data_IF_224299156742
#
_entry.id   IF_224299156742
#
_cell.length_a   1.000
_cell.length_b   1.000
_cell.length_c   1.000
_cell.angle_alpha   90.00
_cell.angle_beta   90.00
_cell.angle_gamma   90.00
#
_symmetry.space_group_name_H-M   'P 1'
#
loop_
_entity.id
_entity.type
_entity.pdbx_description
1 polymer ?
#
# COMPACT_ATOMS: atom_id res chain seq x y z
N UNK A 1 -8.69 6.77 5.38
CA UNK A 1 -9.82 5.25 5.98
C UNK A 1 -8.76 4.43 6.36
N UNK A 2 -8.58 4.45 7.91
CA UNK A 2 -7.51 3.75 8.76
C UNK A 2 -7.86 2.19 8.07
N UNK A 3 -6.54 1.95 7.29
CA UNK A 3 -6.67 0.53 6.97
C UNK A 3 -6.55 -0.18 8.69
N UNK A 4 -7.31 -0.78 8.92
CA UNK A 4 -7.39 -2.15 10.21
C UNK A 4 -6.52 -3.15 9.42
N UNK A 5 -5.30 -2.46 10.79
CA UNK A 5 -4.59 -3.67 10.05
C UNK A 5 -4.81 -4.94 10.73
N UNK A 6 -5.00 -5.70 9.81
CA UNK A 6 -5.91 -7.06 10.18
C UNK A 6 -4.47 -7.89 10.96
N UNK A 7 -4.71 -7.91 12.19
CA UNK A 7 -3.79 -8.45 13.45
C UNK A 7 -4.42 -10.10 12.66
N UNK A 8 -3.11 -10.75 11.54
CA UNK A 8 -2.62 -12.09 11.51
C UNK A 8 -2.32 -12.90 12.66
N UNK A 9 -2.54 -12.35 13.96
CA UNK A 9 -2.54 -13.10 15.09
C UNK A 9 -3.45 -14.63 15.28
N UNK A 10 -3.94 -14.80 14.59
CA UNK A 10 -4.78 -16.32 14.32
C UNK A 10 -4.60 -17.21 13.34
N UNK A 11 -3.57 -17.83 13.07
CA UNK A 11 -3.53 -18.87 12.72
C UNK A 11 -2.54 -19.87 13.73
N UNK A 12 -3.87 -20.54 14.51
CA UNK A 12 -4.04 -22.04 14.45
C UNK A 12 -4.49 -21.84 15.56
N UNK A 13 -5.91 -22.19 15.73
CA UNK A 13 -6.76 -22.86 16.90
C UNK A 13 -6.85 -24.39 16.39
N UNK A 14 -6.04 -24.70 17.23
CA UNK A 14 -5.51 -26.59 16.99
C UNK A 14 -7.04 -26.97 17.78
N UNK A 15 -7.96 -27.13 17.47
CA UNK A 15 -9.08 -28.06 17.61
C UNK A 15 -9.10 -29.16 18.36
N UNK A 16 -8.59 -29.20 19.60
CA UNK A 16 -8.50 -30.46 20.66
C UNK A 16 -10.04 -30.80 20.36
N UNK A 17 -10.21 -32.29 19.30
CA UNK A 17 -11.16 -33.31 20.09
C UNK A 17 -10.62 -34.01 20.40
N UNK A 18 -10.70 -34.03 21.79
CA UNK A 18 -10.30 -35.27 22.57
C UNK A 18 -11.66 -35.86 22.43
N UNK A 19 -11.42 -37.63 21.75
CA UNK A 19 -11.84 -38.36 21.88
C UNK A 19 -11.28 -39.67 22.47
N UNK A 20 -12.03 -39.69 23.97
CA UNK A 20 -11.58 -40.46 24.76
C UNK A 20 -12.46 -42.09 24.16
N UNK A 21 -11.69 -42.34 24.01
CA UNK A 21 -11.96 -44.27 23.42
C UNK A 21 -11.04 -44.96 23.75
N UNK A 22 -10.51 -46.44 24.91
CA UNK A 22 -9.85 -46.96 24.87
C UNK A 22 -8.82 -47.52 25.81
N UNK A 23 -8.90 -47.61 27.20
CA UNK A 23 -7.77 -47.99 27.91
C UNK A 23 -7.32 -48.78 27.84
N UNK A 24 -5.59 -48.00 27.21
CA UNK A 24 -4.47 -48.89 27.10
C UNK A 24 -3.97 -47.67 28.02
N UNK A 25 -3.10 -47.91 28.95
CA UNK A 25 -2.09 -46.76 29.65
C UNK A 25 -1.00 -46.30 28.04
N UNK A 26 -1.58 -45.02 28.01
CA UNK A 26 -0.30 -44.43 27.48
C UNK A 26 1.40 -44.40 27.35
N UNK A 27 2.09 -45.20 27.84
CA UNK A 27 3.25 -44.52 27.97
C UNK A 27 3.27 -43.28 27.70
N UNK A 28 3.56 -42.49 28.24
CA UNK A 28 4.22 -41.19 28.13
C UNK A 28 5.26 -40.75 27.58
N UNK A 29 5.15 -40.26 26.19
CA UNK A 29 6.05 -40.17 25.08
C UNK A 29 7.23 -39.22 25.57
N UNK A 30 8.38 -38.83 24.46
CA UNK A 30 8.63 -37.67 24.95
C UNK A 30 8.52 -36.34 24.38
N UNK A 31 7.05 -36.14 23.66
CA UNK A 31 6.38 -35.52 23.16
C UNK A 31 5.85 -35.23 24.04
N UNK A 32 4.87 -36.15 24.66
CA UNK A 32 4.21 -35.06 25.80
C UNK A 32 4.73 -35.04 26.94
N UNK A 33 6.19 -35.73 27.30
CA UNK A 33 6.90 -34.75 28.47
C UNK A 33 7.34 -33.31 27.97
N UNK A 34 7.34 -33.01 27.06
CA UNK A 34 8.19 -32.19 26.17
C UNK A 34 6.68 -31.00 26.26
N UNK A 35 5.31 -31.16 26.01
CA UNK A 35 4.21 -30.48 25.94
C UNK A 35 3.92 -30.12 27.37
N UNK A 36 4.39 -31.37 28.34
CA UNK A 36 4.06 -30.75 29.74
C UNK A 36 5.20 -30.01 29.99
N UNK A 37 6.09 -29.89 29.90
CA UNK A 37 7.47 -29.50 30.30
C UNK A 37 7.91 -30.14 31.63
N UNK A 38 7.47 -31.52 31.82
CA UNK A 38 7.79 -32.40 32.86
C UNK A 38 9.74 -33.14 32.35
N UNK A 39 10.38 -31.92 33.06
CA UNK A 39 11.81 -32.29 32.79
C UNK A 39 12.50 -34.01 33.36
N UNK A 40 11.41 -34.25 34.84
CA UNK A 40 11.61 -35.45 34.91
C UNK A 40 11.59 -36.44 34.15
N UNK A 41 10.40 -36.66 33.48
CA UNK A 41 9.88 -37.58 32.58
C UNK A 41 10.57 -37.55 31.56
N UNK A 42 10.80 -36.39 31.07
CA UNK A 42 11.72 -36.17 29.91
C UNK A 42 13.30 -36.85 30.34
N UNK A 43 13.80 -37.03 31.19
CA UNK A 43 15.10 -37.46 31.46
C UNK A 43 14.92 -38.62 31.95
N UNK A 44 14.22 -39.68 32.39
CA UNK A 44 13.64 -41.23 32.92
C UNK A 44 13.50 -41.75 31.29
N UNK A 45 12.95 -41.14 30.26
CA UNK A 45 12.21 -41.81 28.91
C UNK A 45 13.71 -41.50 28.01
N UNK A 46 14.38 -40.77 28.27
CA UNK A 46 16.25 -40.60 27.44
C UNK A 46 16.92 -41.29 28.03
N UNK A 47 16.89 -41.61 29.34
CA UNK A 47 17.25 -43.05 29.70
C UNK A 47 16.71 -44.50 29.56
N UNK A 48 15.82 -44.95 28.98
CA UNK A 48 15.25 -45.45 28.37
C UNK A 48 15.70 -45.97 27.37
N UNK A 49 16.42 -45.13 26.21
CA UNK A 49 16.75 -45.21 24.77
C UNK A 49 15.56 -44.73 23.82
N UNK A 50 14.29 -44.77 24.66
CA UNK A 50 13.37 -43.96 23.57
C UNK A 50 13.64 -43.19 22.14
N UNK A 51 12.93 -43.81 20.89
CA UNK A 51 13.18 -43.20 19.68
C UNK A 51 13.11 -41.21 20.38
N UNK A 52 14.54 -40.20 19.88
CA UNK A 52 14.36 -38.91 20.44
C UNK A 52 13.67 -38.26 19.47
N UNK A 53 14.18 -38.95 18.15
CA UNK A 53 13.36 -38.14 16.98
C UNK A 53 12.19 -38.84 16.68
N UNK A 54 11.17 -39.71 17.37
CA UNK A 54 9.77 -40.04 17.46
C UNK A 54 9.24 -38.73 16.84
N UNK A 55 8.28 -38.54 15.38
CA UNK A 55 7.59 -37.80 15.44
C UNK A 55 5.93 -38.08 15.36
N UNK A 56 5.46 -36.74 16.31
CA UNK A 56 3.81 -36.89 15.94
C UNK A 56 3.15 -36.39 14.41
N UNK A 57 1.58 -36.85 14.70
CA UNK A 57 0.79 -36.90 13.47
C UNK A 57 1.17 -36.20 12.49
N UNK A 58 1.58 -34.56 13.02
CA UNK A 58 2.18 -33.39 11.58
C UNK A 58 3.74 -33.33 11.49
N UNK A 59 4.53 -34.10 12.09
CA UNK A 59 6.20 -34.14 11.84
C UNK A 59 6.54 -33.45 13.15
N UNK A 60 5.66 -33.58 13.96
CA UNK A 60 6.99 -32.15 15.43
C UNK A 60 7.09 -33.58 16.12
N UNK A 61 8.32 -32.93 16.57
CA UNK A 61 9.49 -33.92 17.45
C UNK A 61 9.47 -33.54 19.25
N UNK A 62 9.57 -33.83 19.55
CA UNK A 62 10.27 -33.39 21.31
C UNK A 62 10.76 -32.02 20.94
N UNK A 63 11.59 -31.92 20.20
CA UNK A 63 12.46 -30.81 20.46
C UNK A 63 11.64 -29.36 19.92
N UNK A 64 11.05 -30.02 18.83
CA UNK A 64 9.92 -29.04 18.17
C UNK A 64 8.88 -28.40 19.78
N UNK A 65 8.07 -29.07 20.49
CA UNK A 65 7.90 -28.19 21.85
C UNK A 65 8.48 -28.18 22.59
N UNK A 66 9.67 -28.48 22.90
CA UNK A 66 10.81 -27.85 23.85
C UNK A 66 10.95 -26.19 23.12
N UNK A 67 11.22 -26.11 21.97
CA UNK A 67 11.35 -24.91 21.50
C UNK A 67 10.17 -23.96 21.36
N UNK A 68 8.96 -24.55 21.03
CA UNK A 68 7.78 -23.70 21.32
C UNK A 68 7.74 -22.91 22.38
N UNK A 69 7.52 -24.07 23.48
CA UNK A 69 7.48 -23.41 24.47
C UNK A 69 8.42 -22.80 25.35
N UNK A 70 9.86 -22.64 24.45
CA UNK A 70 11.08 -21.69 24.46
C UNK A 70 11.29 -22.30 26.39
N UNK A 71 11.41 -23.61 25.99
CA UNK A 71 12.20 -24.33 27.26
C UNK A 71 13.65 -24.99 26.74
N UNK A 72 14.46 -24.01 27.39
CA UNK A 72 16.12 -24.33 27.28
C UNK A 72 16.54 -25.27 27.77
N UNK A 73 15.90 -25.62 29.03
CA UNK A 73 16.62 -26.70 29.56
C UNK A 73 16.03 -28.33 28.79
N UNK A 74 14.54 -28.48 28.36
CA UNK A 74 14.13 -29.64 28.24
C UNK A 74 15.04 -29.19 26.52
N UNK A 75 15.11 -28.22 25.55
CA UNK A 75 15.68 -28.13 24.78
C UNK A 75 17.52 -28.93 24.61
N UNK A 76 17.97 -29.03 25.69
CA UNK A 76 19.52 -29.09 25.77
C UNK A 76 19.53 -30.52 26.11
N UNK A 77 18.52 -31.13 26.85
CA UNK A 77 18.57 -32.14 27.54
C UNK A 77 18.28 -33.48 25.98
N UNK A 78 17.43 -32.32 25.38
CA UNK A 78 16.95 -33.13 23.87
C UNK A 78 17.87 -33.27 22.67
N UNK A 79 19.08 -32.18 22.94
CA UNK A 79 20.30 -31.84 21.74
C UNK A 79 21.11 -32.90 22.58
N UNK A 80 21.39 -32.96 23.41
CA UNK A 80 22.70 -33.81 23.89
C UNK A 80 22.30 -35.59 23.68
N UNK A 81 20.83 -35.87 23.43
CA UNK A 81 20.43 -36.52 23.49
C UNK A 81 20.57 -37.49 22.54
N UNK A 82 20.76 -36.43 21.42
CA UNK A 82 20.92 -36.53 20.02
C UNK A 82 19.98 -36.01 19.08
N UNK A 83 19.00 -35.37 19.32
CA UNK A 83 17.53 -34.83 18.85
C UNK A 83 18.35 -34.19 17.68
N UNK A 84 17.31 -34.63 16.23
CA UNK A 84 17.57 -33.60 14.76
C UNK A 84 17.42 -32.45 15.06
N UNK A 85 18.18 -31.15 15.44
CA UNK A 85 18.30 -30.27 15.37
C UNK A 85 17.43 -29.55 13.99
N UNK A 86 17.74 -30.32 12.98
CA UNK A 86 17.44 -29.93 11.91
C UNK A 86 15.74 -30.70 11.75
N UNK A 87 15.04 -31.64 12.31
CA UNK A 87 13.94 -32.00 12.11
C UNK A 87 12.92 -31.04 11.55
N UNK A 88 12.18 -31.36 10.27
CA UNK A 88 11.48 -30.32 9.80
C UNK A 88 9.93 -31.35 10.20
N UNK A 89 8.72 -30.22 10.32
CA UNK A 89 7.34 -31.24 10.45
C UNK A 89 7.03 -30.89 8.95
N UNK A 90 5.37 -31.40 8.88
CA UNK A 90 4.64 -30.94 7.44
C UNK A 90 4.69 -30.01 6.79
N UNK A 91 5.47 -28.89 7.12
CA UNK A 91 5.02 -27.48 7.09
C UNK A 91 6.37 -27.11 6.27
N UNK A 92 7.59 -28.30 6.91
CA UNK A 92 8.81 -27.75 7.11
C UNK A 92 9.38 -27.30 7.91
N UNK A 93 8.44 -26.88 9.13
CA UNK A 93 8.55 -26.05 10.29
C UNK A 93 9.71 -26.56 10.89
N UNK A 94 11.10 -25.72 11.17
CA UNK A 94 12.23 -26.59 12.33
C UNK A 94 12.28 -26.38 13.66
N UNK A 95 13.11 -26.48 14.39
CA UNK A 95 13.04 -26.18 15.44
C UNK A 95 13.52 -24.25 15.40
N UNK A 96 15.02 -24.41 14.52
CA UNK A 96 15.22 -22.74 14.20
C UNK A 96 14.29 -22.26 13.99
N UNK A 97 13.44 -22.45 12.74
CA UNK A 97 12.46 -21.35 12.19
C UNK A 97 11.61 -21.26 13.44
N UNK A 98 11.17 -21.97 14.33
CA UNK A 98 9.93 -21.52 15.32
C UNK A 98 10.97 -20.78 16.64
N UNK A 99 12.01 -20.83 16.73
CA UNK A 99 12.59 -20.11 17.65
C UNK A 99 13.08 -18.83 17.35
N UNK A 100 13.21 -18.71 16.10
CA UNK A 100 13.17 -17.41 15.59
C UNK A 100 11.94 -16.86 15.27
N UNK A 101 10.68 -17.15 15.18
CA UNK A 101 9.76 -16.51 15.25
C UNK A 101 9.34 -15.93 16.70
N UNK A 102 9.87 -17.02 17.88
CA UNK A 102 9.09 -16.55 19.09
C UNK A 102 10.36 -15.76 19.68
N UNK A 103 11.09 -14.99 18.80
CA UNK A 103 12.42 -14.12 19.10
C UNK A 103 13.44 -14.80 20.04
N UNK A 104 13.46 -16.13 20.64
CA UNK A 104 14.32 -16.26 21.75
C UNK A 104 15.88 -16.39 20.84
N UNK A 105 16.63 -15.03 21.45
CA UNK A 105 18.07 -15.29 21.06
C UNK A 105 18.46 -16.53 21.79
N UNK A 106 18.10 -16.56 23.14
CA UNK A 106 18.66 -17.68 23.74
C UNK A 106 18.93 -19.51 23.09
N UNK A 107 17.39 -19.82 22.70
CA UNK A 107 17.03 -20.92 21.97
C UNK A 107 17.63 -21.38 20.46
N UNK A 108 17.45 -19.96 19.66
CA UNK A 108 18.39 -19.58 18.76
C UNK A 108 20.26 -20.06 18.33
N UNK A 109 20.32 -18.98 19.62
CA UNK A 109 21.85 -19.72 19.73
C UNK A 109 22.00 -21.29 20.25
N UNK A 110 21.63 -21.51 21.02
CA UNK A 110 21.72 -23.44 21.43
C UNK A 110 21.36 -24.09 20.29
N UNK A 111 20.70 -24.10 19.36
CA UNK A 111 20.30 -24.41 18.32
C UNK A 111 21.38 -24.51 16.78
N UNK A 112 21.74 -23.21 17.40
CA UNK A 112 22.70 -22.53 15.88
C UNK A 112 24.21 -23.52 16.56
N UNK A 113 24.32 -23.40 17.57
CA UNK A 113 25.88 -24.60 18.04
C UNK A 113 25.52 -25.83 18.00
N UNK A 114 24.21 -26.02 18.07
CA UNK A 114 24.64 -27.87 17.53
C UNK A 114 24.42 -28.15 16.04
N UNK A 115 24.53 -27.10 15.55
CA UNK A 115 24.56 -27.10 13.86
C UNK A 115 22.75 -26.88 13.11
N UNK A 116 22.13 -26.34 13.99
CA UNK A 116 21.05 -26.21 12.68
C UNK A 116 20.89 -25.21 11.91
N UNK A 117 20.25 -25.83 10.98
CA UNK A 117 20.78 -24.72 9.52
C UNK A 117 19.71 -23.51 9.45
N UNK A 118 20.67 -22.24 9.44
CA UNK A 118 20.11 -21.33 9.50
C UNK A 118 18.94 -20.62 8.26
N UNK A 119 19.55 -21.35 6.83
CA UNK A 119 18.78 -21.11 5.79
C UNK A 119 17.79 -22.34 5.39
N UNK A 120 17.37 -22.92 6.24
CA UNK A 120 15.76 -24.29 6.40
C UNK A 120 14.92 -23.43 5.86
N UNK A 121 14.08 -23.63 5.05
CA UNK A 121 12.30 -22.81 4.50
C UNK A 121 11.29 -23.70 4.84
N UNK A 122 11.07 -22.75 5.03
CA UNK A 122 9.12 -23.54 5.08
C UNK A 122 9.29 -24.04 3.92
N UNK A 123 7.56 -24.77 3.49
CA UNK A 123 7.66 -25.23 2.34
C UNK A 123 7.16 -24.03 1.61
N UNK A 124 6.73 -22.47 2.20
CA UNK A 124 6.47 -21.08 1.38
C UNK A 124 7.34 -20.43 0.75
N UNK A 125 8.80 -21.09 1.52
CA UNK A 125 9.86 -20.68 0.96
C UNK A 125 10.72 -19.84 2.16
N UNK A 126 9.88 -19.27 3.32
CA UNK A 126 9.80 -18.68 4.44
C UNK A 126 11.27 -19.07 5.10
N UNK A 127 12.14 -18.10 4.97
CA UNK A 127 13.55 -18.63 6.40
C UNK A 127 13.27 -18.00 7.63
N UNK A 128 14.14 -18.55 8.56
CA UNK A 128 14.39 -18.43 9.93
C UNK A 128 14.80 -16.22 10.00
N UNK A 129 15.29 -16.13 8.84
CA UNK A 129 16.20 -14.79 8.85
C UNK A 129 14.74 -13.84 9.08
N UNK A 130 13.83 -14.42 7.40
CA UNK A 130 12.39 -13.58 7.07
C UNK A 130 11.64 -13.73 8.30
N UNK A 131 11.34 -14.96 9.07
CA UNK A 131 10.25 -14.95 10.06
C UNK A 131 10.49 -14.07 11.19
N UNK A 132 11.93 -13.98 11.52
CA UNK A 132 12.80 -12.99 12.74
C UNK A 132 12.65 -11.69 12.48
N UNK A 133 12.65 -11.14 10.67
CA UNK A 133 12.97 -9.65 10.12
C UNK A 133 11.81 -9.33 10.38
N UNK A 134 10.30 -9.97 9.88
CA UNK A 134 8.74 -9.87 10.04
C UNK A 134 8.33 -9.68 11.79
N UNK A 135 9.33 -10.63 12.24
CA UNK A 135 8.58 -10.05 14.09
C UNK A 135 9.22 -9.40 14.26
N UNK A 136 10.60 -8.57 14.04
CA UNK A 136 11.13 -7.31 14.26
C UNK A 136 12.31 -7.76 16.13
N UNK A 137 12.88 -8.91 15.71
CA UNK A 137 13.54 -9.13 16.39
C UNK A 137 15.05 -8.77 16.04
N UNK A 138 15.97 -7.98 16.34
CA UNK A 138 17.24 -7.70 15.64
C UNK A 138 18.36 -8.24 15.97
N UNK A 139 18.51 -8.53 17.42
CA UNK A 139 19.38 -9.74 18.07
C UNK A 139 19.49 -11.21 17.77
N UNK A 140 18.14 -11.69 17.07
CA UNK A 140 18.02 -13.02 16.58
C UNK A 140 18.17 -12.87 15.17
N UNK A 141 18.08 -11.85 14.26
CA UNK A 141 18.36 -11.57 12.82
C UNK A 141 19.71 -11.77 12.68
N UNK A 142 20.71 -10.92 13.64
CA UNK A 142 22.35 -10.93 13.81
C UNK A 142 22.72 -12.00 14.52
N UNK A 143 21.85 -13.08 15.43
CA UNK A 143 22.72 -14.41 15.00
C UNK A 143 22.31 -15.46 14.21
N UNK A 144 21.43 -14.94 13.47
CA UNK A 144 20.75 -16.19 12.16
C UNK A 144 22.60 -16.05 11.21
N UNK A 145 22.53 -14.34 10.42
CA UNK A 145 23.43 -13.88 9.75
C UNK A 145 24.89 -14.26 10.06
N UNK A 146 25.41 -14.13 11.60
CA UNK A 146 26.74 -14.52 12.18
C UNK A 146 26.98 -16.20 11.70
N UNK A 147 25.91 -16.78 11.86
CA UNK A 147 25.84 -18.13 11.28
C UNK A 147 25.77 -18.52 10.21
N UNK A 148 26.01 -17.74 8.98
CA UNK A 148 25.52 -17.85 7.15
C UNK A 148 24.18 -17.94 7.19
N UNK A 149 23.00 -17.69 7.70
CA UNK A 149 21.72 -16.87 7.08
C UNK A 149 21.94 -16.16 5.85
N UNK A 150 21.23 -16.48 4.75
CA UNK A 150 21.31 -15.75 3.95
C UNK A 150 20.34 -14.71 3.88
N UNK A 151 20.94 -12.96 4.04
CA UNK A 151 19.89 -12.13 4.10
C UNK A 151 19.22 -11.69 2.95
N UNK A 152 19.49 -12.38 1.46
CA UNK A 152 19.14 -12.31 0.23
C UNK A 152 18.17 -13.69 -0.20
N UNK A 153 17.69 -14.48 0.71
CA UNK A 153 16.91 -15.36 0.03
C UNK A 153 15.52 -14.62 0.18
N UNK A 154 14.53 -15.59 -1.23
CA UNK A 154 13.54 -14.72 -1.62
C UNK A 154 12.53 -15.86 -1.22
N UNK A 155 11.51 -15.61 -0.67
CA UNK A 155 10.26 -16.38 0.04
C UNK A 155 9.02 -16.06 -0.44
N UNK A 156 8.36 -16.34 -0.63
CA UNK A 156 6.75 -16.05 -1.42
C UNK A 156 6.62 -15.27 -1.89
N UNK A 157 6.63 -14.86 -3.50
CA UNK A 157 5.95 -13.71 -4.12
C UNK A 157 7.81 -13.09 -4.17
N UNK A 158 8.93 -13.72 -4.33
CA UNK A 158 9.91 -13.26 -4.33
C UNK A 158 10.55 -12.23 -2.98
N UNK A 159 9.70 -12.28 -1.74
CA UNK A 159 10.06 -11.28 -0.39
C UNK A 159 10.91 -11.58 -0.14
N UNK A 160 12.04 -10.70 0.02
CA UNK A 160 13.08 -10.32 0.88
C UNK A 160 13.37 -10.36 2.79
N UNK A 161 14.17 -11.32 3.23
CA UNK A 161 14.00 -10.15 4.69
C UNK A 161 13.95 -8.66 5.30
N UNK A 162 14.41 -8.04 4.17
CA UNK A 162 14.89 -6.66 4.33
C UNK A 162 13.21 -6.28 3.69
N UNK A 163 12.36 -6.64 2.80
CA UNK A 163 11.11 -6.03 2.64
C UNK A 163 10.46 -6.16 3.40
N UNK A 164 10.27 -7.62 4.51
CA UNK A 164 9.43 -7.68 5.77
C UNK A 164 9.74 -6.47 6.93
N UNK A 165 11.03 -6.75 7.17
CA UNK A 165 11.00 -5.62 8.06
C UNK A 165 10.64 -4.34 7.76
N UNK A 166 10.97 -4.02 6.43
CA UNK A 166 10.54 -2.35 5.86
C UNK A 166 8.66 -2.61 6.37
N UNK A 167 8.34 -3.50 5.77
CA UNK A 167 7.12 -3.53 6.07
C UNK A 167 5.94 -3.41 7.23
N UNK A 168 6.90 -4.42 7.93
CA UNK A 168 6.49 -4.14 8.96
C UNK A 168 6.96 -3.21 10.28
N UNK A 169 7.94 -1.93 9.91
CA UNK A 169 8.41 -0.68 10.13
C UNK A 169 9.34 -1.74 11.04
N UNK A 170 10.58 -2.03 11.33
CA UNK A 170 11.31 -2.39 12.07
C UNK A 170 12.69 -1.76 11.62
N UNK A 171 13.02 -0.66 12.26
CA UNK A 171 14.59 -0.12 11.43
C UNK A 171 15.73 -0.51 11.80
N UNK A 172 14.86 -1.37 13.10
CA UNK A 172 16.64 -1.57 13.63
C UNK A 172 17.35 -3.02 13.53
N UNK A 173 15.68 -3.86 12.80
CA UNK A 173 16.24 -5.04 11.76
C UNK A 173 16.78 -4.80 10.48
N UNK A 174 16.30 -3.24 9.90
CA UNK A 174 16.49 -2.73 9.11
C UNK A 174 18.33 -3.04 8.55
N UNK A 175 18.23 -2.23 10.16
CA UNK A 175 20.05 -2.23 10.41
C UNK A 175 20.80 -3.26 10.37
N UNK A 176 20.54 -3.92 10.74
CA UNK A 176 21.43 -5.50 11.10
C UNK A 176 21.44 -5.96 9.47
N UNK A 177 20.09 -6.05 9.08
CA UNK A 177 20.41 -6.49 7.77
C UNK A 177 21.01 -6.05 6.46
N UNK A 178 21.29 -4.24 6.32
CA UNK A 178 21.89 -3.71 5.17
C UNK A 178 23.51 -4.09 6.30
N UNK A 179 23.94 -4.45 7.58
CA UNK A 179 25.01 -4.38 7.45
C UNK A 179 25.89 -5.97 7.56
N UNK A 180 24.59 -6.56 6.95
CA UNK A 180 24.59 -8.20 6.81
C UNK A 180 24.85 -8.42 4.89
N UNK A 181 25.24 -7.46 4.29
CA UNK A 181 24.85 -6.95 2.49
C UNK A 181 23.29 -7.47 2.27
N UNK A 182 22.46 -7.17 2.70
CA UNK A 182 21.27 -7.03 2.08
C UNK A 182 21.10 -6.29 0.77
N UNK A 183 20.32 -7.16 0.42
CA UNK A 183 20.29 -6.06 -1.24
C UNK A 183 19.16 -5.06 -1.10
N UNK A 184 19.46 -3.91 -1.68
CA UNK A 184 18.38 -2.99 -1.42
C UNK A 184 17.82 -3.12 -2.92
N UNK A 185 18.17 -3.32 -3.92
CA UNK A 185 17.89 -3.36 -5.19
C UNK A 185 16.79 -4.97 -5.84
N UNK A 186 17.04 -5.55 -4.78
CA UNK A 186 16.22 -6.60 -4.71
C UNK A 186 14.42 -6.12 -4.76
N UNK A 187 13.72 -6.93 -5.62
CA UNK A 187 12.47 -6.98 -5.74
C UNK A 187 11.52 -8.32 -5.70
N UNK A 188 9.94 -7.64 -5.41
CA UNK A 188 9.33 -8.78 -5.08
C UNK A 188 8.67 -9.05 -6.84
N UNK A 189 8.53 -10.16 -6.70
CA UNK A 189 7.87 -10.73 -8.10
C UNK A 189 6.57 -9.82 -8.58
N UNK A 190 6.42 -10.20 -9.86
CA UNK A 190 5.60 -8.94 -10.96
C UNK A 190 4.31 -9.77 -11.27
N UNK A 191 2.95 -9.77 -10.99
CA UNK A 191 2.31 -10.44 -11.12
C UNK A 191 1.05 -9.54 -11.82
N UNK A 192 0.13 -10.16 -12.87
CA UNK A 192 -0.85 -8.94 -13.54
C UNK A 192 -1.86 -9.53 -12.89
N UNK A 193 -2.07 -8.76 -12.37
CA UNK A 193 -4.00 -8.54 -11.83
C UNK A 193 -4.92 -7.22 -13.01
N UNK A 194 -6.03 -8.36 -13.42
CA UNK A 194 -7.32 -7.98 -14.41
C UNK A 194 -8.08 -6.97 -13.24
N UNK A 195 -7.86 -5.81 -13.35
CA UNK A 195 -8.95 -4.54 -12.34
C UNK A 195 -9.78 -3.81 -13.60
N UNK A 196 -10.50 -3.92 -12.66
CA UNK A 196 -11.97 -2.93 -13.37
C UNK A 196 -11.97 -1.52 -13.08
N UNK A 197 -12.42 -1.00 -13.77
CA UNK A 197 -12.74 0.76 -13.68
C UNK A 197 -14.53 0.85 -13.41
N UNK A 198 -15.01 1.66 -12.85
CA UNK A 198 -16.73 1.80 -13.22
C UNK A 198 -16.70 3.01 -14.24
N UNK A 199 -17.89 2.40 -15.09
CA UNK A 199 -18.57 1.27 -14.95
C UNK A 199 -18.73 0.11 -14.82
N UNK A 200 -18.86 -0.90 -13.75
CA UNK A 200 -18.49 -1.78 -13.90
C UNK A 200 -19.35 -3.25 -15.11
N UNK A 201 -18.31 -3.95 -16.10
CA UNK A 201 -19.37 -4.56 -17.28
C UNK A 201 -18.45 -3.90 -18.71
N UNK A 202 -17.96 -2.68 -18.41
CA UNK A 202 -17.12 -1.74 -19.59
C UNK A 202 -15.51 -2.56 -20.15
N UNK A 203 -16.02 -3.80 -20.37
CA UNK A 203 -14.49 -4.36 -20.97
C UNK A 203 -13.38 -3.71 -21.76
N UNK A 204 -13.50 -2.88 -21.99
CA UNK A 204 -12.18 -1.68 -22.47
C UNK A 204 -11.54 -0.92 -21.38
N UNK A 205 -12.42 -0.95 -19.79
CA UNK A 205 -11.81 -0.22 -18.65
C UNK A 205 -11.08 -1.64 -17.82
N UNK A 206 -11.31 -3.07 -18.28
CA UNK A 206 -10.55 -3.92 -17.65
C UNK A 206 -8.98 -3.99 -18.52
N UNK A 207 -7.89 -3.66 -17.24
CA UNK A 207 -6.72 -3.53 -17.47
C UNK A 207 -6.47 -4.31 -16.66
N UNK A 208 -4.98 -5.24 -17.68
CA UNK A 208 -4.34 -6.21 -16.81
C UNK A 208 -2.87 -5.19 -16.02
N UNK A 209 -3.27 -4.62 -14.98
CA UNK A 209 -2.49 -4.24 -14.35
C UNK A 209 -1.01 -4.83 -13.24
N UNK A 210 -0.18 -4.71 -13.61
CA UNK A 210 1.61 -4.90 -13.43
C UNK A 210 1.54 -4.65 -11.92
N UNK A 211 1.22 -5.45 -10.98
CA UNK A 211 1.46 -5.70 -9.47
C UNK A 211 3.10 -5.95 -8.85
N UNK A 212 3.37 -5.28 -7.78
CA UNK A 212 4.51 -5.93 -7.52
C UNK A 212 6.06 -5.17 -8.09
N UNK A 213 7.26 -5.96 -8.09
CA UNK A 213 8.31 -5.34 -8.01
C UNK A 213 8.94 -4.22 -7.17
N UNK A 214 8.20 -4.79 -6.14
CA UNK A 214 8.58 -3.35 -4.98
C UNK A 214 10.07 -3.73 -4.38
N UNK A 215 10.72 -2.88 -4.07
CA UNK A 215 11.69 -2.90 -3.23
C UNK A 215 11.81 -2.51 -2.00
N UNK A 216 12.36 -3.14 -0.98
CA UNK A 216 12.22 -2.90 0.48
C UNK A 216 12.01 -1.26 0.92
N UNK A 217 12.40 -0.24 0.34
CA UNK A 217 12.48 0.98 0.12
C UNK A 217 10.78 1.56 -0.37
N UNK A 218 10.22 1.08 -1.11
CA UNK A 218 8.69 0.91 -1.65
C UNK A 218 7.82 0.17 -0.23
N UNK A 219 8.11 -0.51 0.40
CA UNK A 219 7.69 -0.89 1.45
C UNK A 219 7.76 -0.46 2.87
N UNK A 220 8.62 0.22 3.28
CA UNK A 220 8.77 1.59 4.06
C UNK A 220 7.87 2.64 3.59
N UNK A 221 8.24 3.12 2.52
CA UNK A 221 7.17 4.32 2.30
C UNK A 221 5.74 4.08 1.78
N UNK A 222 5.18 3.15 1.55
CA UNK A 222 4.29 2.36 1.68
C UNK A 222 3.26 2.07 2.97
N UNK A 223 4.73 2.06 3.99
CA UNK A 223 3.82 1.64 5.45
C UNK A 223 4.15 3.00 5.75
N UNK A 224 4.61 4.41 5.25
CA UNK A 224 4.38 5.67 5.86
C UNK A 224 5.64 5.46 6.89
N UNK A 225 6.68 4.92 7.08
CA UNK A 225 7.73 4.77 8.00
C UNK A 225 9.26 5.51 7.26
N UNK A 226 8.90 6.64 8.09
CA UNK A 226 10.12 7.64 7.58
C UNK A 226 11.52 7.04 8.19
N UNK A 227 11.60 6.12 9.48
CA UNK A 227 12.85 5.88 10.24
C UNK A 227 13.44 5.14 9.24
N UNK A 228 12.65 4.09 8.73
CA UNK A 228 12.99 2.65 8.03
C UNK A 228 13.77 3.41 6.49
N UNK A 229 12.72 4.46 5.82
CA UNK A 229 13.01 4.98 4.53
C UNK A 229 14.12 6.24 4.50
N UNK A 230 14.36 6.54 5.63
CA UNK A 230 15.81 7.13 6.14
C UNK A 230 16.95 6.30 6.09
N UNK A 231 17.04 5.32 6.68
CA UNK A 231 17.58 4.09 7.08
C UNK A 231 18.52 3.73 5.25
N UNK A 232 17.24 3.16 4.51
CA UNK A 232 17.70 2.56 2.98
C UNK A 232 18.26 3.51 2.76
N UNK A 233 17.71 5.21 2.32
CA UNK A 233 18.11 5.91 1.67
C UNK A 233 19.52 6.45 1.82
N UNK A 234 19.80 6.25 3.04
CA UNK A 234 21.28 6.60 3.32
C UNK A 234 22.84 5.50 2.94
N UNK A 235 21.84 4.38 2.65
CA UNK A 235 22.56 3.03 2.69
C UNK A 235 22.64 2.97 1.18
N UNK A 236 21.81 4.05 0.01
CA UNK A 236 21.95 3.62 -1.13
C UNK A 236 20.58 3.24 -1.75
N UNK A 237 19.48 3.09 -1.23
CA UNK A 237 18.41 3.07 -2.28
C UNK A 237 17.85 4.24 -3.46
N UNK A 238 17.19 3.75 -4.16
CA UNK A 238 16.97 5.13 -5.27
C UNK A 238 15.42 5.84 -4.89
N UNK A 239 15.71 6.75 -4.78
CA UNK A 239 14.55 7.54 -4.22
C UNK A 239 13.77 8.05 -5.10
N UNK A 240 13.97 7.73 -6.42
CA UNK A 240 12.56 7.51 -8.02
C UNK A 240 12.52 6.28 -7.99
N UNK A 241 12.99 5.19 -7.46
CA UNK A 241 12.93 3.85 -7.05
C UNK A 241 10.65 4.13 -7.41
N UNK A 242 10.40 3.04 -8.38
CA UNK A 242 8.72 2.82 -8.79
C UNK A 242 8.82 1.05 -8.45
N UNK A 243 7.43 0.98 -8.47
CA UNK A 243 6.74 -0.62 -8.61
C UNK A 243 6.28 -0.69 -9.85
N UNK A 244 6.28 -2.10 -10.37
CA UNK A 244 6.07 -2.76 -11.90
C UNK A 244 5.08 -1.56 -12.56
N UNK A 245 4.19 -0.87 -12.02
CA UNK A 245 2.95 -0.16 -12.68
C UNK A 245 3.43 1.24 -12.72
N UNK A 246 4.92 1.20 -12.05
CA UNK A 246 5.50 2.58 -12.80
C UNK A 246 4.89 3.22 -11.45
N UNK A 247 4.12 3.22 -9.79
CA UNK A 247 4.03 4.09 -9.33
C UNK A 247 5.33 4.66 -8.35
N UNK A 248 5.76 5.43 -8.37
CA UNK A 248 7.35 6.42 -7.95
C UNK A 248 6.82 6.04 -6.21
N UNK A 249 8.36 6.44 -5.73
CA UNK A 249 7.98 6.35 -3.85
C UNK A 249 7.12 7.68 -3.46
N UNK A 250 7.92 8.68 -4.26
CA UNK A 250 6.93 10.17 -3.81
C UNK A 250 5.23 10.04 -4.31
N UNK A 251 4.94 9.19 -4.93
CA UNK A 251 3.47 9.50 -5.89
C UNK A 251 2.49 8.30 -4.53
N UNK A 252 3.23 7.32 -4.07
CA UNK A 252 3.04 6.39 -3.40
C UNK A 252 2.87 6.93 -1.66
N UNK A 253 3.27 7.75 -1.10
CA UNK A 253 3.72 8.74 0.08
C UNK A 253 2.79 9.58 0.10
N UNK A 254 2.39 10.15 -0.93
CA UNK A 254 1.28 11.66 -1.15
C UNK A 254 0.00 10.27 -1.09
N UNK A 255 -0.23 9.39 -2.25
CA UNK A 255 -1.17 8.51 -2.10
C UNK A 255 -1.87 8.51 -0.97
N UNK A 256 -0.85 7.95 -0.08
CA UNK A 256 -1.05 7.48 1.68
C UNK A 256 -1.16 8.53 2.51
N UNK A 257 -0.88 9.56 1.88
CA UNK A 257 -0.86 10.97 3.30
C UNK A 257 0.35 11.44 3.84
N UNK A 258 1.41 10.63 3.74
CA UNK A 258 2.81 10.44 4.54
C UNK A 258 3.51 11.96 4.03
N UNK A 259 2.88 13.20 4.61
CA UNK A 259 3.58 13.80 3.66
C UNK A 259 4.96 14.47 4.43
N UNK A 260 5.70 13.96 5.79
CA UNK A 260 6.74 14.13 6.19
C UNK A 260 7.41 13.38 5.35
N UNK A 261 7.38 11.71 4.81
CA UNK A 261 7.97 10.95 3.73
C UNK A 261 7.97 11.61 2.20
N UNK A 262 7.02 12.43 2.55
CA UNK A 262 7.00 13.25 0.58
C UNK A 262 8.15 14.38 0.83
N UNK A 263 8.14 15.24 2.00
CA UNK A 263 9.09 16.29 1.91
C UNK A 263 10.63 15.70 1.86
N UNK A 264 10.94 14.48 3.05
CA UNK A 264 12.06 13.79 3.18
C UNK A 264 12.40 13.12 1.60
N UNK A 265 11.53 12.96 0.60
CA UNK A 265 12.20 12.31 -0.64
C UNK A 265 12.22 13.48 -1.35
N UNK A 266 11.82 14.29 -1.31
CA UNK A 266 11.98 15.63 -1.88
C UNK A 266 13.27 16.50 -1.83
N UNK A 267 13.33 16.10 -0.54
CA UNK A 267 15.30 16.60 -0.09
C UNK A 267 16.05 15.79 -0.23
N UNK A 268 15.47 14.69 -0.78
CA UNK A 268 16.66 13.80 -1.07
C UNK A 268 16.64 13.89 -2.36
N UNK A 269 16.27 14.78 -2.92
CA UNK A 269 16.06 15.15 -4.81
C UNK A 269 15.49 13.99 -5.73
N UNK A 270 14.50 13.52 -5.00
CA UNK A 270 13.43 12.92 -5.47
C UNK A 270 12.40 13.89 -7.02
N UNK A 271 12.52 13.24 -7.71
CA UNK A 271 11.88 14.35 -8.98
C UNK A 271 10.21 14.04 -9.13
N UNK A 272 9.41 14.77 -8.45
CA UNK A 272 7.86 14.88 -8.35
C UNK A 272 7.31 14.39 -9.66
N UNK A 273 7.47 14.43 -10.85
CA UNK A 273 6.85 14.71 -11.92
C UNK A 273 6.79 12.73 -12.34
N UNK A 274 7.67 12.16 -12.57
CA UNK A 274 7.28 10.88 -12.77
C UNK A 274 5.93 10.17 -12.94
N UNK A 275 5.53 10.00 -14.14
CA UNK A 275 4.25 9.19 -13.83
C UNK A 275 3.86 8.36 -15.00
N UNK A 276 4.74 6.93 -14.90
CA UNK A 276 4.30 6.36 -15.86
C UNK A 276 3.15 5.15 -15.65
N UNK A 277 2.47 5.51 -14.55
CA UNK A 277 1.29 5.14 -13.97
C UNK A 277 0.07 6.14 -14.62
N UNK A 278 0.21 7.28 -15.01
CA UNK A 278 -0.52 8.34 -15.37
C UNK A 278 -0.90 9.27 -14.66
N UNK A 279 -0.79 9.42 -13.45
CA UNK A 279 -0.55 10.33 -11.95
C UNK A 279 0.58 11.13 -11.32
N UNK A 280 0.84 11.87 -10.91
CA UNK A 280 1.91 12.60 -9.95
C UNK A 280 1.55 12.46 -8.45
N UNK A 281 2.61 12.71 -7.77
CA UNK A 281 2.37 12.95 -6.24
C UNK A 281 1.39 14.65 -6.12
N UNK A 282 1.49 15.34 -7.33
CA UNK A 282 0.55 16.60 -6.96
C UNK A 282 -0.69 16.49 -7.52
N UNK A 283 -1.36 15.68 -7.94
CA UNK A 283 -2.41 15.06 -8.25
C UNK A 283 -2.98 14.41 -7.30
N UNK A 284 -2.18 13.73 -6.37
CA UNK A 284 -2.89 12.59 -4.97
C UNK A 284 -2.79 13.96 -3.96
N UNK A 285 -1.91 15.04 -3.79
CA UNK A 285 -2.04 15.67 -2.60
C UNK A 285 -3.20 16.72 -2.37
N UNK A 286 -3.41 16.78 -4.12
CA UNK A 286 -5.11 18.08 -4.19
C UNK A 286 -6.03 17.14 -3.88
N UNK A 287 -5.85 16.34 -4.05
CA UNK A 287 -6.79 15.29 -3.81
C UNK A 287 -7.58 14.82 -2.55
N UNK A 288 -5.86 15.07 -1.61
CA UNK A 288 -6.12 14.85 -0.32
C UNK A 288 -6.60 16.01 0.43
N UNK A 289 -6.77 17.21 -0.35
CA UNK A 289 -7.03 18.25 0.32
C UNK A 289 -5.44 19.02 1.02
N UNK A 290 -4.37 18.33 1.06
CA UNK A 290 -3.06 18.64 1.65
C UNK A 290 -2.09 19.50 1.12
N UNK A 291 -2.63 20.93 1.59
CA UNK A 291 -2.03 22.33 1.27
C UNK A 291 -0.65 22.44 0.83
N UNK A 292 -0.13 21.65 2.48
CA UNK A 292 1.28 21.65 2.55
C UNK A 292 2.15 20.92 1.90
N UNK A 293 1.65 19.89 1.79
CA UNK A 293 2.29 19.08 0.57
C UNK A 293 2.13 19.27 -0.54
N UNK A 294 1.19 19.65 -1.15
CA UNK A 294 0.99 20.95 -2.67
C UNK A 294 2.35 21.86 -2.52
N UNK A 295 2.42 22.61 -1.49
CA UNK A 295 3.28 23.91 -1.19
C UNK A 295 4.52 23.33 -1.68
N UNK A 296 5.42 21.57 -1.19
CA UNK A 296 6.13 21.07 -0.60
C UNK A 296 6.66 20.69 -2.21
N UNK A 297 5.51 20.09 -2.77
CA UNK A 297 5.96 19.36 -4.26
C UNK A 297 6.05 20.65 -5.34
N UNK A 298 5.39 21.39 -5.32
CA UNK A 298 5.47 22.96 -6.33
C UNK A 298 7.08 23.55 -5.78
N UNK A 299 7.57 24.07 -4.91
CA UNK A 299 9.09 24.26 -4.45
C UNK A 299 10.12 23.45 -4.98
N UNK A 300 9.71 22.19 -5.12
CA UNK A 300 10.96 21.01 -5.55
C UNK A 300 10.55 20.91 -6.93
N UNK A 301 9.85 21.82 -7.29
CA UNK A 301 9.63 21.77 -9.38
C UNK A 301 8.91 20.75 -9.46
N UNK A 302 7.35 20.39 -8.61
CA UNK A 302 6.26 19.74 -9.11
C UNK A 302 5.69 20.49 -10.59
N UNK A 303 5.05 19.74 -11.71
CA UNK A 303 4.45 20.68 -12.58
C UNK A 303 3.30 20.81 -12.36
N UNK A 304 3.17 22.03 -12.13
CA UNK A 304 2.04 22.47 -12.32
C UNK A 304 0.10 22.57 -13.38
N UNK A 305 1.13 21.98 -14.53
CA UNK A 305 0.39 21.79 -15.55
C UNK A 305 0.12 20.36 -16.09
N UNK A 306 0.93 19.50 -15.59
CA UNK A 306 0.81 18.28 -15.58
C UNK A 306 -0.76 17.37 -15.93
N UNK A 307 -0.96 16.93 -16.84
CA UNK A 307 -2.36 16.82 -16.84
C UNK A 307 -2.86 14.80 -16.61
N UNK A 308 -3.51 14.90 -15.77
CA UNK A 308 -3.78 13.24 -15.46
C UNK A 308 -4.18 12.78 -16.34
N UNK A 309 -2.57 11.06 -16.98
CA UNK A 309 -2.72 10.65 -18.48
C UNK A 309 -3.56 9.42 -18.34
N UNK A 310 -3.97 8.83 -16.73
CA UNK A 310 -4.42 7.82 -17.15
C UNK A 310 -5.56 7.24 -15.21
N UNK A 311 -6.45 6.43 -15.89
CA UNK A 311 -7.12 6.19 -14.26
C UNK A 311 -6.67 5.49 -13.81
N UNK A 312 -6.92 5.19 -12.45
CA UNK A 312 -6.24 4.13 -11.06
C UNK A 312 -7.78 3.61 -11.08
N UNK A 313 -7.07 1.86 -11.05
CA UNK A 313 -8.22 0.95 -11.19
C UNK A 313 -8.15 0.72 -9.75
N UNK A 314 -9.32 0.17 -9.31
CA UNK A 314 -10.42 -0.16 -8.06
C UNK A 314 -10.79 -1.15 -7.60
N UNK A 315 -10.25 -2.13 -6.69
CA UNK A 315 -10.71 -2.93 -6.29
C UNK A 315 -12.61 -3.35 -6.45
N UNK A 316 -12.82 -4.27 -6.46
CA UNK A 316 -14.28 -4.50 -6.63
C UNK A 316 -15.26 -4.19 -5.31
N UNK A 317 -14.95 -3.76 -4.15
CA UNK A 317 -14.84 -3.60 -3.05
C UNK A 317 -14.44 -2.47 -1.78
N UNK A 318 -13.66 -2.29 -2.34
CA UNK A 318 -12.76 -0.86 -2.44
C UNK A 318 -13.11 0.71 -2.06
N UNK A 319 -13.28 1.18 -1.34
CA UNK A 319 -13.67 2.61 -1.71
C UNK A 319 -12.26 3.60 -1.33
N UNK A 320 -10.90 3.05 -2.34
CA UNK A 320 -10.07 3.40 -2.82
C UNK A 320 -10.07 4.71 -2.69
N UNK A 321 -9.32 5.28 -2.86
CA UNK A 321 -8.88 6.80 -3.48
C UNK A 321 -8.27 5.99 -4.95
N UNK A 322 -9.06 6.87 -5.63
CA UNK A 322 -8.66 6.46 -7.25
C UNK A 322 -9.38 7.96 -7.77
N UNK A 323 -8.47 7.83 -9.05
CA UNK A 323 -9.06 8.94 -10.24
C UNK A 323 -9.75 8.38 -11.13
N UNK A 324 -10.63 8.05 -11.26
CA UNK A 324 -11.68 7.68 -12.36
C UNK A 324 -11.88 8.55 -14.00
N UNK A 325 -12.15 7.85 -14.74
CA UNK A 325 -12.12 8.05 -15.83
C UNK A 325 -11.84 9.02 -16.32
N UNK A 326 -13.13 9.94 -16.21
CA UNK A 326 -13.48 11.33 -16.32
C UNK A 326 -13.02 12.45 -15.69
N UNK A 327 -11.47 12.42 -15.42
CA UNK A 327 -10.48 12.77 -14.76
C UNK A 327 -9.69 13.16 -15.68
N UNK A 328 -9.37 12.03 -16.50
CA UNK A 328 -8.32 11.90 -17.41
C UNK A 328 -8.14 12.89 -18.27
N UNK A 329 -6.94 13.60 -18.29
CA UNK A 329 -6.93 14.72 -19.10
C UNK A 329 -6.84 16.01 -18.17
N UNK A 330 -7.24 16.32 -16.75
CA UNK A 330 -7.53 17.34 -15.87
C UNK A 330 -6.21 17.24 -15.69
N UNK A 331 -6.13 18.76 -15.67
CA UNK A 331 -4.39 19.56 -14.81
C UNK A 331 -4.40 19.79 -12.63
N UNK A 332 -3.58 19.75 -12.58
CA UNK A 332 -3.67 20.05 -11.23
C UNK A 332 -4.72 21.11 -10.55
N UNK A 333 -4.69 22.51 -11.82
CA UNK A 333 -5.52 24.00 -11.06
C UNK A 333 -6.88 22.85 -11.53
N UNK A 334 -7.41 22.70 -12.35
CA UNK A 334 -8.77 22.31 -12.85
C UNK A 334 -9.21 21.20 -11.41
N UNK A 335 -8.36 20.14 -11.35
CA UNK A 335 -8.41 19.29 -10.12
C UNK A 335 -8.74 20.04 -9.08
N UNK A 336 -8.32 20.88 -8.43
CA UNK A 336 -7.78 22.24 -7.00
C UNK A 336 -9.57 22.48 -7.38
N UNK A 337 -9.56 23.26 -8.74
CA UNK A 337 -11.14 24.17 -9.12
C UNK A 337 -12.06 23.14 -8.76
N UNK A 338 -12.02 21.90 -8.91
CA UNK A 338 -13.33 20.88 -9.25
C UNK A 338 -13.67 20.34 -7.69
N UNK A 339 -12.18 20.33 -6.31
CA UNK A 339 -12.62 20.33 -5.32
C UNK A 339 -12.75 21.66 -4.16
N UNK A 340 -13.10 22.50 -4.72
CA UNK A 340 -12.89 23.46 -4.08
C UNK A 340 -11.88 23.97 -3.22
N UNK A 341 -10.95 23.93 -3.46
CA UNK A 341 -9.54 24.14 -2.97
C UNK A 341 -9.25 25.92 -3.69
N UNK A 342 -9.85 26.55 -3.17
CA UNK A 342 -9.17 28.19 -3.55
C UNK A 342 -7.63 28.62 -3.04
N UNK A 343 -7.23 27.82 -2.25
CA UNK A 343 -6.02 28.72 -1.36
C UNK A 343 -5.05 27.74 -2.70
N UNK A 344 -5.19 26.12 -2.58
CA UNK A 344 -4.32 25.48 -4.09
C UNK A 344 -4.26 26.15 -5.40
N UNK A 345 -5.75 26.59 -5.65
CA UNK A 345 -5.65 27.03 -7.20
C UNK A 345 -4.73 28.11 -6.50
N UNK A 346 -4.71 29.23 -6.02
CA UNK A 346 -3.57 30.13 -6.03
C UNK A 346 -2.14 29.78 -5.88
N UNK A 347 -1.82 28.97 -5.10
CA UNK A 347 -0.24 28.43 -5.45
C UNK A 347 -0.13 27.68 -6.64
N UNK A 348 -1.15 27.04 -7.08
CA UNK A 348 -0.61 26.50 -8.46
C UNK A 348 -0.68 27.77 -9.64
N UNK A 349 -1.37 28.67 -9.47
CA UNK A 349 -1.13 29.84 -10.67
C UNK A 349 0.15 30.62 -9.82
N UNK A 350 -0.19 30.68 -8.94
CA UNK A 350 1.64 31.49 -8.92
C UNK A 350 2.97 30.74 -9.11
N UNK A 351 2.78 29.25 -9.12
CA UNK A 351 3.85 28.53 -9.87
C UNK A 351 3.44 28.15 -11.44
N UNK A 352 2.71 29.09 -11.76
CA UNK A 352 2.72 28.94 -13.70
C UNK A 352 1.38 27.76 -14.15
N UNK A 353 0.47 27.76 -13.45
CA UNK A 353 -0.28 26.87 -13.82
C UNK A 353 -1.03 27.74 -14.84
N UNK A 354 -1.77 27.00 -15.57
CA UNK A 354 -2.60 27.73 -17.17
C UNK A 354 -3.87 28.18 -16.49
N UNK A 355 -4.44 28.95 -16.08
CA UNK A 355 -6.14 29.00 -15.58
C UNK A 355 -6.89 28.99 -16.71
N UNK A 356 -6.84 29.04 -18.37
CA UNK A 356 -7.64 29.41 -19.31
C UNK A 356 -7.54 27.93 -19.83
N UNK A 357 -6.74 26.56 -19.39
CA UNK A 357 -7.04 25.40 -20.08
C UNK A 357 -8.66 25.07 -19.31
N UNK A 358 -9.27 24.27 -20.81
CA UNK A 358 -10.09 23.49 -20.84
C UNK A 358 -9.98 22.05 -20.84
N UNK A 359 -10.82 21.65 -19.89
CA UNK A 359 -10.67 20.22 -19.61
C UNK A 359 -11.63 19.53 -20.66
N UNK A 360 -11.68 18.44 -21.85
CA UNK A 360 -12.19 17.66 -22.33
C UNK A 360 -12.26 16.52 -21.86
N UNK A 361 -13.15 15.92 -21.00
CA UNK A 361 -14.02 14.47 -20.71
C UNK A 361 -14.40 13.98 -21.76
N UNK A 362 -13.81 12.92 -22.11
CA UNK A 362 -14.05 11.23 -23.00
C UNK A 362 -14.04 10.20 -22.08
N UNK A 363 -15.69 9.53 -21.94
CA UNK A 363 -15.34 8.75 -20.73
C UNK A 363 -17.21 7.62 -21.04
N UNK A 364 -16.72 6.73 -20.13
CA UNK A 364 -18.17 5.85 -20.51
C UNK A 364 -18.80 6.05 -19.19
N UNK A 365 -19.99 6.32 -19.05
CA UNK A 365 -20.66 6.12 -17.84
C UNK A 365 -21.95 5.61 -17.82
N UNK A 366 -22.21 4.69 -16.50
CA UNK A 366 -23.73 4.95 -16.02
C UNK A 366 -23.80 2.91 -16.41
N UNK A 367 -25.22 2.64 -15.96
CA UNK A 367 -25.45 1.28 -16.31
C UNK A 367 -25.39 0.78 -17.98
N UNK A 368 -25.54 1.76 -18.57
CA UNK A 368 -26.17 1.45 -20.11
C UNK A 368 -24.98 1.68 -20.89
N UNK A 369 -23.44 1.93 -20.37
CA UNK A 369 -22.06 2.23 -20.77
C UNK A 369 -22.39 3.12 -21.99
N UNK A 370 -22.94 4.58 -21.56
CA UNK A 370 -23.11 5.80 -22.46
C UNK A 370 -21.72 6.47 -22.47
N UNK A 371 -21.22 6.57 -23.77
CA UNK A 371 -20.46 7.55 -23.99
C UNK A 371 -20.45 8.78 -23.79
N UNK A 372 -19.55 9.66 -22.84
CA UNK A 372 -20.22 11.18 -22.80
C UNK A 372 -18.88 11.60 -22.94
N UNK A 373 -18.90 12.87 -24.03
CA UNK A 373 -18.19 14.04 -23.89
C UNK A 373 -18.76 15.09 -22.90
N UNK A 374 -17.50 16.00 -22.16
CA UNK A 374 -17.97 17.17 -21.86
C UNK A 374 -16.72 18.03 -21.74
N UNK A 375 -16.94 19.00 -21.47
CA UNK A 375 -16.09 20.24 -21.91
C UNK A 375 -16.30 20.97 -20.75
N UNK A 376 -15.22 21.59 -19.44
CA UNK A 376 -15.54 22.36 -18.63
C UNK A 376 -14.20 23.24 -18.66
N UNK A 377 -14.60 24.60 -17.89
CA UNK A 377 -12.91 25.44 -17.99
C UNK A 377 -13.07 25.51 -16.25
N UNK A 378 -11.91 25.68 -15.77
CA UNK A 378 -11.97 25.65 -13.92
C UNK A 378 -13.04 25.88 -13.33
N UNK A 379 -13.25 27.63 -13.70
CA UNK A 379 -14.24 28.00 -13.24
C UNK A 379 -15.71 26.80 -13.11
N UNK A 380 -16.04 26.61 -14.48
CA UNK A 380 -16.95 25.41 -14.26
C UNK A 380 -16.91 24.44 -13.57
N UNK A 381 -15.68 23.86 -13.05
CA UNK A 381 -15.36 23.02 -12.59
C UNK A 381 -15.06 22.79 -10.81
N UNK A 382 -15.31 24.08 -10.82
CA UNK A 382 -15.56 24.64 -9.20
C UNK A 382 -17.30 25.02 -8.64
N UNK A 383 -18.01 24.55 -9.94
CA UNK A 383 -19.34 24.71 -9.24
C UNK A 383 -19.86 22.92 -9.96
N UNK A 384 -18.78 22.14 -9.78
CA UNK A 384 -19.11 21.17 -10.09
C UNK A 384 -19.51 20.07 -11.46
N UNK A 385 -19.11 21.00 -12.47
CA UNK A 385 -19.28 20.33 -13.93
C UNK A 385 -17.62 20.02 -14.74
N UNK A 386 -17.99 19.23 -15.54
CA UNK A 386 -16.97 18.85 -15.86
C UNK A 386 -16.86 16.83 -15.63
N UNK A 387 -17.54 16.39 -15.33
CA UNK A 387 -16.91 15.08 -14.88
C UNK A 387 -16.98 14.80 -13.21
N UNK A 388 -15.70 13.99 -13.01
CA UNK A 388 -15.48 13.32 -11.92
C UNK A 388 -16.17 12.94 -10.71
N UNK A 389 -15.25 12.10 -9.94
CA UNK A 389 -16.24 11.13 -8.91
C UNK A 389 -16.40 12.60 -7.52
N UNK A 390 -16.36 11.39 -6.56
CA UNK A 390 -16.32 12.29 -5.26
C UNK A 390 -14.65 12.76 -4.74
N UNK A 391 -14.47 13.77 -4.30
CA UNK A 391 -13.46 14.06 -3.43
C UNK A 391 -13.11 12.83 -2.53
N UNK A 392 -11.71 13.06 -2.72
CA UNK A 392 -11.26 11.97 -1.42
C UNK A 392 -11.09 12.15 0.18
N UNK A 393 -11.22 13.90 0.07
CA UNK A 393 -11.90 14.25 1.38
C UNK A 393 -12.73 15.63 0.89
N UNK A 394 -13.78 15.57 1.39
CA UNK A 394 -14.83 16.43 1.32
C UNK A 394 -14.68 17.37 2.23
N UNK A 395 -15.00 19.09 1.65
CA UNK A 395 -15.29 19.68 2.69
C UNK A 395 -16.75 19.85 3.31
N UNK A 396 -16.94 20.57 4.60
CA UNK A 396 -17.91 20.74 5.14
C UNK A 396 -19.34 21.30 4.45
N UNK A 397 -20.39 20.54 4.27
CA UNK A 397 -21.38 21.55 3.69
C UNK A 397 -21.87 22.51 3.77
N UNK A 398 -21.35 23.10 4.72
CA UNK A 398 -21.50 24.56 4.93
C UNK A 398 -20.55 25.68 4.31
N UNK A 399 -19.72 25.11 3.89
CA UNK A 399 -18.36 25.65 3.86
C UNK A 399 -18.55 25.76 2.13
N UNK A 400 -19.08 25.63 1.63
CA UNK A 400 -18.95 24.69 -0.10
C UNK A 400 -19.64 25.57 -0.77
N UNK A 401 -20.38 26.72 -0.10
CA UNK A 401 -20.79 27.87 -1.08
C UNK A 401 -19.59 28.30 -0.86
N UNK A 402 -19.14 29.15 -0.04
CA UNK A 402 -18.08 29.77 0.27
C UNK A 402 -16.15 29.80 -0.43
N UNK A 403 -16.02 28.45 -0.42
CA UNK A 403 -15.34 27.75 -0.89
C UNK A 403 -15.18 27.86 -2.91
N UNK A 404 -16.27 28.01 -2.83
CA UNK A 404 -16.91 28.10 -4.27
C UNK A 404 -16.88 29.40 -5.08
N UNK A 405 -16.78 30.75 -4.39
CA UNK A 405 -17.25 31.60 -4.50
C UNK A 405 -15.81 32.01 -4.66
N UNK A 406 -15.03 31.82 -3.99
CA UNK A 406 -13.99 31.67 -3.67
C UNK A 406 -13.00 31.67 -4.92
N UNK A 407 -13.33 30.65 -5.60
CA UNK A 407 -12.30 29.84 -6.51
C UNK A 407 -12.89 30.15 -7.99
N UNK A 408 -14.32 31.13 -7.98
CA UNK A 408 -15.06 31.40 -9.08
C UNK A 408 -14.68 32.99 -8.98
N UNK A 409 -14.23 33.71 -8.08
CA UNK A 409 -13.65 34.96 -7.94
C UNK A 409 -11.81 34.75 -8.37
N UNK A 410 -11.61 33.79 -8.23
CA UNK A 410 -9.94 33.89 -8.54
C UNK A 410 -10.11 33.77 -10.15
N UNK A 411 -10.82 32.64 -10.35
CA UNK A 411 -10.78 32.34 -11.77
C UNK A 411 -11.70 33.67 -13.30
N UNK A 412 -12.18 34.39 -12.11
CA UNK A 412 -12.81 36.03 -12.82
C UNK A 412 -11.93 36.47 -12.64
N UNK A 413 -11.33 36.70 -11.93
CA UNK A 413 -9.62 37.77 -11.83
C UNK A 413 -8.69 37.08 -12.72
N UNK A 414 -8.49 35.99 -13.04
CA UNK A 414 -7.60 35.73 -14.07
C UNK A 414 -8.03 35.36 -15.54
N UNK A 415 -8.93 35.46 -15.66
CA UNK A 415 -9.97 36.20 -17.36
C UNK A 415 -10.41 35.15 -18.47
N UNK A 416 -11.11 33.96 -17.05
CA UNK A 416 -11.50 32.97 -17.50
C UNK A 416 -13.06 33.49 -17.81
N UNK A 417 -13.30 33.02 -19.30
CA UNK A 417 -14.72 33.39 -20.04
C UNK A 417 -15.77 32.72 -19.24
N UNK A 418 -16.19 33.12 -18.70
CA UNK A 418 -17.47 33.16 -17.64
C UNK A 418 -19.04 32.75 -18.38
N UNK A 419 -18.78 32.58 -19.85
CA UNK A 419 -19.90 32.26 -20.56
C UNK A 419 -19.72 30.88 -21.59
N UNK A 420 -18.79 30.37 -20.93
CA UNK A 420 -18.27 29.45 -22.12
C UNK A 420 -19.61 28.00 -21.67
N UNK A 421 -19.85 27.25 -22.73
CA UNK A 421 -20.88 26.29 -22.84
C UNK A 421 -20.73 24.74 -22.74
N UNK A 422 -21.10 24.07 -21.43
CA UNK A 422 -20.66 23.26 -21.73
C UNK A 422 -21.45 21.80 -22.64
N UNK A 423 -21.22 20.96 -22.76
CA UNK A 423 -21.89 20.23 -23.97
C UNK A 423 -23.07 19.51 -23.51
N UNK A 424 -23.17 19.94 -22.20
CA UNK A 424 -25.00 19.71 -22.13
C UNK A 424 -25.27 20.78 -21.86
N UNK A 425 -24.56 21.90 -22.90
CA UNK A 425 -25.52 23.32 -22.93
C UNK A 425 -26.09 24.43 -21.53
N UNK A 426 -25.32 24.16 -20.93
CA UNK A 426 -25.16 24.48 -19.16
C UNK A 426 -23.81 25.65 -19.52
N UNK A 427 -24.36 26.85 -18.61
CA UNK A 427 -22.73 27.80 -18.41
C UNK A 427 -22.84 27.38 -16.68
N UNK A 428 -21.43 28.12 -16.08
CA UNK A 428 -21.10 28.39 -14.61
C UNK A 428 -22.62 28.95 -14.00
N UNK A 429 -23.29 30.01 -14.31
CA UNK A 429 -24.34 30.38 -13.83
C UNK A 429 -25.28 29.67 -13.84
N UNK A 430 -25.29 28.58 -15.06
CA UNK A 430 -26.63 27.31 -14.81
C UNK A 430 -26.10 26.43 -13.60
N UNK A 431 -24.95 26.26 -13.30
CA UNK A 431 -24.77 24.97 -12.30
C UNK A 431 -24.73 25.61 -10.92
N UNK A 432 -24.36 27.02 -10.66
CA UNK A 432 -24.36 27.58 -9.59
C UNK A 432 -25.62 28.15 -9.09
N UNK A 433 -27.21 28.03 -10.18
CA UNK A 433 -27.99 28.02 -9.83
C UNK A 433 -28.78 26.42 -9.11
N UNK A 434 -28.56 25.53 -9.63
CA UNK A 434 -29.03 24.05 -9.59
C UNK A 434 -28.01 24.17 -8.11
N UNK A 435 -26.94 24.50 -7.56
CA UNK A 435 -26.79 24.06 -6.51
C UNK A 435 -26.79 25.09 -5.85
N UNK A 436 -28.08 26.17 -5.94
CA UNK A 436 -28.28 27.00 -4.82
C UNK A 436 -27.70 27.45 -4.05
N UNK A 437 -26.46 28.24 -5.13
CA UNK A 437 -25.33 28.79 -4.42
C UNK A 437 -25.63 30.40 -4.51
N UNK A 438 -26.25 30.86 -3.80
CA UNK A 438 -27.25 32.79 -4.00
C UNK A 438 -26.20 33.31 -3.81
N UNK A 439 -25.13 33.59 -3.41
CA UNK A 439 -24.04 34.41 -3.42
C UNK A 439 -23.33 34.20 -4.60
N UNK A 440 -22.77 32.84 -5.42
CA UNK A 440 -21.93 32.80 -6.56
C UNK A 440 -22.95 33.20 -7.83
N UNK A 441 -24.00 33.00 -7.98
CA UNK A 441 -25.21 33.33 -8.89
C UNK A 441 -25.19 34.93 -8.38
N UNK A 442 -25.52 35.86 -7.59
CA UNK A 442 -25.07 37.14 -7.33
C UNK A 442 -24.02 37.63 -7.86
N UNK A 443 -22.71 37.34 -7.87
CA UNK A 443 -21.02 37.53 -8.40
C UNK A 443 -21.42 37.62 -9.70
N UNK A 444 -21.44 36.26 -10.29
CA UNK A 444 -21.71 36.17 -11.67
C UNK A 444 -22.19 36.73 -12.56
N UNK A 445 -23.47 36.96 -12.13
CA UNK A 445 -24.56 38.19 -13.05
C UNK A 445 -24.46 39.21 -12.61
N UNK A 446 -23.51 39.82 -11.74
CA UNK A 446 -22.96 41.57 -12.24
C UNK A 446 -21.61 41.05 -12.56
N UNK A 447 -20.82 39.95 -12.93
CA UNK A 447 -20.00 40.31 -13.75
C UNK A 447 -20.18 39.99 -15.13
N UNK A 448 -21.18 39.89 -15.45
CA UNK A 448 -22.06 39.66 -16.97
C UNK A 448 -22.41 38.01 -17.34
N UNK A 449 -21.94 36.98 -16.69
CA UNK A 449 -22.24 35.47 -16.86
C UNK A 449 -23.48 35.57 -17.29
N UNK A 450 -23.88 34.97 -18.53
CA UNK A 450 -25.41 34.55 -19.04
C UNK A 450 -25.51 33.28 -18.81
N UNK A 451 -26.93 32.97 -18.59
CA UNK A 451 -27.40 31.40 -18.44
C UNK A 451 -27.13 30.91 -19.87
N UNK A 452 -26.96 29.24 -20.34
CA UNK A 452 -26.81 28.81 -21.47
C UNK A 452 -28.26 28.56 -22.61
N UNK A 453 -27.85 28.20 -23.21
CA UNK A 453 -28.86 27.59 -24.21
C UNK A 453 -30.30 26.75 -23.52
N UNK A 454 -29.67 26.54 -22.82
CA UNK A 454 -30.74 25.27 -22.42
C UNK A 454 -31.33 23.64 -23.21
N UNK A 455 -30.14 24.01 -24.38
CA UNK A 455 -30.07 22.83 -25.68
C UNK A 455 -28.45 22.18 -25.43
N UNK A 456 -29.17 20.71 -25.11
CA UNK A 456 -27.84 19.59 -25.37
C UNK A 456 -27.30 20.60 -26.79
N UNK A 457 -26.30 20.61 -26.93
CA UNK A 457 -25.10 20.75 -28.26
C UNK A 457 -25.50 19.24 -28.69
N UNK A 458 -25.32 19.01 -30.24
CA UNK A 458 -25.80 18.34 -31.04
C UNK A 458 -24.66 17.14 -31.03
N UNK A 459 -24.91 16.24 -30.11
CA UNK A 459 -23.87 15.04 -29.63
C UNK A 459 -23.69 14.48 -31.19
N UNK A 460 -22.36 14.52 -31.54
CA UNK A 460 -21.79 13.23 -32.84
C UNK A 460 -21.37 12.51 -31.65
N UNK A 461 -22.30 11.27 -31.98
CA UNK A 461 -22.15 9.94 -31.03
C UNK A 461 -23.07 9.89 -30.13
N UNK A 462 -23.88 10.24 -30.34
CA UNK A 462 -24.96 8.85 -29.14
C UNK A 462 -24.95 7.27 -29.98
N UNK A 463 -24.03 6.72 -30.15
CA UNK A 463 -24.62 5.18 -30.49
C UNK A 463 -24.08 4.92 -29.48
N UNK A 464 -25.14 3.93 -29.32
CA UNK A 464 -24.53 2.58 -27.81
C UNK A 464 -23.74 2.18 -28.09
N UNK A 465 -22.25 1.77 -27.82
CA UNK A 465 -21.28 0.48 -27.77
C UNK A 465 -22.06 -0.57 -27.77
N UNK A 466 -22.23 -1.07 -28.87
CA UNK A 466 -22.95 -2.43 -29.06
C UNK A 466 -21.83 -3.59 -28.29
N UNK A 467 -22.61 -4.39 -27.25
CA UNK A 467 -22.10 -5.32 -26.83
C UNK A 467 -21.66 -6.48 -28.16
N UNK A 468 -20.17 -6.61 -27.87
CA UNK A 468 -19.56 -8.27 -28.57
C UNK A 468 -19.19 -8.88 -27.67
#
# INVERSE_FOLDING_TARGET
MRMKTATWQRVIPIALAVLLVGAGRDQLSLIDAAKSGDKDALRALLEQKTNINAPEGDGSTALHWATYKDDLESADLLIRAGASVNAANDLGVTPLWMASQNGSVAMVRRLLAAGANPNAPLLAGETPVMVASRAGYPEVVEQLLARGGNPNAHGARGQTALMWAAAQKHPDVIKVLIAHGADLSARSDVWKEVMAVPPHGYLPYNAAIPQGGDTAFLFAVRAGDLDSAKLLVAAGANVNDASAWGVTATAVAAHSGYREVVEFLLDKGADPNPGKAGFTALHAAIMRRDEKMVTALLAHGADPNAPLQNWTPTRRASQDFNFPPSLVGATPLWLAARYSQPNVMRLLEASGADPLFVHHADFVAGEAHTHRKDVATALMAALGMGGGGRAWVEPKRSEREALALDAVKLMTELGVDLNVIATDGRTALDAAKALKYETVVEFLTEHGAKPGSGKKAPSDDEEPVGGH
#
